data_IF_850073881206
#
_entry.id   IF_850073881206
#
_cell.length_a   1.000
_cell.length_b   1.000
_cell.length_c   1.000
_cell.angle_alpha   90.00
_cell.angle_beta   90.00
_cell.angle_gamma   90.00
#
_symmetry.space_group_name_H-M   'P 1'
#
loop_
_entity.id
_entity.type
_entity.pdbx_description
1 polymer ?
#
# COMPACT_ATOMS: atom_id res chain seq x y z
N UNK A 1 24.66 -4.37 1.87
CA UNK A 1 23.93 -4.20 0.91
C UNK A 1 22.39 -4.97 1.58
N UNK A 2 21.72 -4.22 2.01
CA UNK A 2 20.35 -4.69 2.33
C UNK A 2 19.60 -5.79 2.01
N UNK A 3 19.25 -6.78 2.45
CA UNK A 3 18.58 -7.52 1.90
C UNK A 3 17.21 -7.22 1.03
N UNK A 4 17.20 -7.30 -0.01
CA UNK A 4 15.65 -7.42 -0.67
C UNK A 4 14.53 -8.22 -0.12
N UNK A 5 13.47 -7.41 0.64
CA UNK A 5 12.59 -8.11 0.67
C UNK A 5 11.44 -8.95 -0.44
N UNK A 6 10.81 -7.64 -1.32
CA UNK A 6 10.82 -7.89 -2.79
C UNK A 6 11.51 -8.01 -3.95
N UNK A 7 11.59 -8.76 -4.29
CA UNK A 7 12.16 -7.89 -5.87
C UNK A 7 11.36 -8.76 -7.12
N UNK A 8 10.87 -7.86 -7.67
CA UNK A 8 10.35 -8.00 -8.86
C UNK A 8 11.24 -7.91 -10.12
N UNK A 9 11.24 -8.60 -11.27
CA UNK A 9 12.31 -8.62 -12.79
C UNK A 9 11.45 -8.68 -13.46
N UNK A 10 11.62 -7.88 -14.64
CA UNK A 10 11.06 -7.81 -15.96
C UNK A 10 9.23 -7.80 -16.26
N UNK A 11 8.78 -7.32 -14.84
CA UNK A 11 7.30 -7.24 -15.11
C UNK A 11 7.12 -6.73 -16.21
N UNK A 12 6.10 -7.72 -17.33
CA UNK A 12 5.25 -7.29 -18.30
C UNK A 12 3.66 -7.51 -17.87
N UNK A 13 2.65 -6.74 -18.76
CA UNK A 13 1.61 -7.08 -18.56
C UNK A 13 0.47 -6.10 -19.97
N UNK A 14 -0.28 -6.92 -20.25
CA UNK A 14 -1.05 -6.34 -21.62
C UNK A 14 -2.19 -6.42 -21.32
N UNK A 15 -3.42 -5.74 -21.55
CA UNK A 15 -4.93 -5.69 -21.89
C UNK A 15 -5.25 -5.99 -23.07
N UNK A 16 -5.69 -6.44 -23.89
CA UNK A 16 -6.57 -6.48 -24.85
C UNK A 16 -5.81 -5.73 -26.16
N UNK A 17 -4.13 -6.33 -25.99
CA UNK A 17 -3.02 -6.11 -26.68
C UNK A 17 -2.75 -4.41 -26.46
N UNK A 18 -2.66 -3.81 -25.54
CA UNK A 18 -2.33 -2.83 -24.87
C UNK A 18 -1.26 -2.66 -24.00
N UNK A 19 -0.09 -2.64 -23.89
CA UNK A 19 0.83 -2.96 -22.98
C UNK A 19 0.66 -2.12 -22.26
N UNK A 20 0.34 -2.60 -20.60
CA UNK A 20 0.28 -1.55 -19.28
C UNK A 20 1.51 -1.29 -18.48
N UNK A 21 2.51 -2.64 -18.69
CA UNK A 21 3.60 -2.81 -18.48
C UNK A 21 4.75 -3.28 -18.88
N UNK A 22 6.07 -3.24 -19.42
CA UNK A 22 6.38 -3.31 -20.16
C UNK A 22 7.93 -3.10 -19.28
N UNK A 23 8.75 -4.41 -19.47
CA UNK A 23 9.93 -4.75 -18.61
C UNK A 23 10.35 -4.01 -17.28
N UNK A 24 9.43 -3.79 -16.04
CA UNK A 24 9.13 -3.20 -14.56
C UNK A 24 9.93 -3.97 -14.39
N UNK A 25 10.94 -3.66 -13.13
CA UNK A 25 11.47 -4.12 -12.60
C UNK A 25 11.63 -3.32 -11.05
N UNK A 26 11.62 -3.99 -10.37
CA UNK A 26 10.90 -3.11 -8.34
C UNK A 26 11.56 -3.42 -7.42
N UNK A 27 12.39 -3.01 -6.41
CA UNK A 27 13.47 -3.83 -5.00
C UNK A 27 12.70 -3.36 -3.95
N UNK A 28 12.32 -3.72 -3.01
CA UNK A 28 12.10 -3.42 -2.07
C UNK A 28 12.73 -4.17 -0.67
N UNK A 29 13.54 -3.08 -0.13
CA UNK A 29 14.41 -3.61 0.62
C UNK A 29 14.27 -4.08 1.55
N UNK A 30 14.41 -4.65 3.51
CA UNK A 30 13.75 -4.69 4.18
C UNK A 30 13.66 -3.56 5.08
N UNK A 31 12.52 -3.38 6.05
CA UNK A 31 12.09 -1.81 6.56
C UNK A 31 12.50 -0.36 5.81
N UNK A 32 11.98 -0.94 4.96
CA UNK A 32 12.14 0.32 3.98
C UNK A 32 10.91 1.11 3.66
N UNK A 33 10.58 2.25 3.27
CA UNK A 33 9.71 3.09 2.52
C UNK A 33 10.16 3.00 0.86
N UNK A 34 9.82 2.12 0.09
CA UNK A 34 9.38 2.47 -1.25
C UNK A 34 8.15 3.17 -2.44
N UNK A 35 8.79 4.49 -2.84
CA UNK A 35 7.75 5.30 -3.29
C UNK A 35 7.73 4.55 -4.84
N UNK A 36 6.77 4.29 -5.10
CA UNK A 36 5.91 3.85 -6.63
C UNK A 36 5.19 5.06 -7.38
N UNK A 37 6.13 6.17 -7.79
CA UNK A 37 5.30 7.83 -8.89
C UNK A 37 5.13 7.75 -9.95
N UNK A 38 4.68 8.97 -10.73
CA UNK A 38 4.36 8.74 -12.33
C UNK A 38 3.13 9.56 -12.38
N UNK A 39 3.16 9.78 -13.52
CA UNK A 39 1.60 10.70 -13.80
C UNK A 39 0.52 9.34 -14.19
N UNK A 40 -0.89 9.93 -14.39
CA UNK A 40 -2.17 9.20 -14.27
C UNK A 40 -1.94 8.32 -15.43
N UNK A 41 -2.27 7.09 -15.48
CA UNK A 41 -1.92 5.69 -16.27
C UNK A 41 -0.37 5.62 -16.42
N UNK A 42 0.32 5.96 -15.73
CA UNK A 42 1.81 4.84 -15.85
C UNK A 42 1.94 3.52 -15.85
N UNK A 43 0.84 3.22 -15.01
CA UNK A 43 0.65 1.77 -14.51
C UNK A 43 0.84 1.52 -13.05
N UNK A 44 1.26 2.18 -12.59
CA UNK A 44 1.49 2.00 -11.16
C UNK A 44 0.16 1.47 -10.10
N UNK A 45 -0.63 1.48 -10.09
CA UNK A 45 -1.93 0.42 -9.88
C UNK A 45 -1.54 -1.13 -10.29
N UNK A 46 -1.24 -0.93 -11.81
CA UNK A 46 -1.16 -2.29 -12.05
C UNK A 46 0.11 -3.23 -11.52
N UNK A 47 0.82 -2.53 -10.83
CA UNK A 47 1.85 -2.73 -10.36
C UNK A 47 1.56 -3.92 -9.02
N UNK A 48 0.82 -2.38 -8.43
CA UNK A 48 0.36 -3.19 -6.93
C UNK A 48 -0.56 -3.96 -6.98
N UNK A 49 -1.58 -4.50 -8.48
CA UNK A 49 -2.73 -5.00 -8.64
C UNK A 49 -1.75 -6.63 -8.90
N UNK A 50 -0.70 -6.60 -9.94
CA UNK A 50 0.23 -7.79 -9.97
C UNK A 50 0.58 -8.65 -8.74
N UNK A 51 1.32 -7.38 -7.79
CA UNK A 51 1.70 -7.95 -6.73
C UNK A 51 0.47 -8.59 -5.55
N UNK A 52 -0.68 -8.00 -5.50
CA UNK A 52 -1.39 -8.79 -4.69
C UNK A 52 -2.49 -9.77 -5.62
N UNK A 53 -2.19 -10.44 -6.69
CA UNK A 53 -2.47 -11.16 -7.52
C UNK A 53 -3.82 -10.98 -8.15
N UNK A 54 -4.30 -9.48 -7.86
CA UNK A 54 -5.72 -8.81 -8.62
C UNK A 54 -5.54 -9.39 -10.01
N UNK A 55 -4.31 -9.11 -10.99
CA UNK A 55 -3.82 -9.04 -11.97
C UNK A 55 -2.87 -9.40 -12.61
N UNK A 56 -2.66 -10.89 -13.45
CA UNK A 56 -2.13 -11.88 -14.15
C UNK A 56 -0.84 -11.25 -14.77
N UNK A 57 0.51 -11.46 -13.85
CA UNK A 57 1.63 -10.85 -14.80
C UNK A 57 1.38 -11.89 -16.26
N UNK A 58 1.97 -11.07 -17.48
CA UNK A 58 1.77 -11.78 -18.67
C UNK A 58 3.68 -12.15 -18.63
N UNK A 59 4.39 -11.55 -18.04
CA UNK A 59 5.79 -12.08 -17.92
C UNK A 59 6.39 -11.69 -16.40
N UNK A 60 8.05 -12.08 -16.48
CA UNK A 60 8.74 -11.98 -15.30
C UNK A 60 8.86 -12.76 -14.21
N UNK A 61 9.75 -12.21 -13.29
CA UNK A 61 9.67 -13.01 -11.47
C UNK A 61 9.33 -12.42 -11.00
N UNK A 62 8.91 -12.89 -9.78
CA UNK A 62 8.61 -12.34 -8.21
C UNK A 62 9.33 -13.29 -6.96
N UNK A 63 10.24 -12.67 -6.02
CA UNK A 63 11.18 -13.10 -5.40
C UNK A 63 10.45 -12.09 -3.88
N UNK A 64 10.03 -13.00 -2.97
CA UNK A 64 9.86 -13.05 -1.41
C UNK A 64 10.77 -13.59 -0.24
N UNK A 65 11.16 -12.20 0.23
CA UNK A 65 12.52 -12.74 1.04
C UNK A 65 13.56 -13.90 0.63
N UNK A 66 14.11 -13.21 -0.77
CA UNK A 66 14.92 -13.97 -1.19
C UNK A 66 14.45 -15.34 -1.81
N UNK A 67 13.67 -15.83 -1.61
CA UNK A 67 12.92 -16.82 -2.63
C UNK A 67 11.99 -16.51 -3.69
N UNK A 68 12.32 -16.84 -4.93
CA UNK A 68 11.76 -17.38 -6.35
C UNK A 68 10.54 -17.92 -6.34
N UNK A 69 9.00 -17.65 -6.54
CA UNK A 69 8.13 -17.58 -6.37
C UNK A 69 6.96 -17.03 -7.75
N UNK A 70 6.03 -17.94 -7.85
CA UNK A 70 4.84 -17.69 -8.60
C UNK A 70 4.34 -16.26 -8.29
N UNK A 71 3.92 -15.54 -8.84
CA UNK A 71 3.13 -13.88 -8.29
C UNK A 71 1.79 -14.76 -7.61
N UNK A 72 1.99 -14.21 -6.40
CA UNK A 72 0.73 -14.56 -5.54
C UNK A 72 -0.95 -14.51 -5.65
N UNK A 73 -1.42 -15.67 -5.90
CA UNK A 73 -2.99 -15.59 -5.33
C UNK A 73 -3.10 -14.73 -4.42
N UNK A 74 -4.46 -13.79 -4.81
CA UNK A 74 -4.81 -12.90 -3.58
C UNK A 74 -5.12 -13.59 -2.11
N UNK A 75 -5.39 -14.91 -1.78
CA UNK A 75 -5.84 -15.44 -0.82
C UNK A 75 -4.34 -15.99 0.03
N UNK A 76 -3.63 -15.84 -0.84
CA UNK A 76 -1.88 -16.90 -0.55
C UNK A 76 -1.12 -15.48 0.08
N UNK A 77 -1.82 -13.94 0.13
CA UNK A 77 -1.20 -12.89 0.49
C UNK A 77 -0.72 -12.87 2.06
N UNK A 78 -1.77 -13.07 2.61
CA UNK A 78 -1.72 -13.27 4.24
C UNK A 78 -1.00 -13.98 4.95
N UNK A 79 -0.48 -15.03 3.94
CA UNK A 79 0.38 -16.33 4.63
C UNK A 79 2.24 -16.00 4.06
N UNK A 80 1.91 -15.37 3.04
CA UNK A 80 3.37 -14.38 2.61
C UNK A 80 3.75 -13.10 3.93
N UNK A 81 2.50 -12.53 4.54
CA UNK A 81 2.94 -11.55 5.23
C UNK A 81 2.57 -10.14 4.79
N UNK A 82 1.43 -10.23 3.34
CA UNK A 82 1.95 -9.37 3.12
C UNK A 82 0.09 -8.45 2.78
N UNK A 83 0.05 -7.01 2.66
CA UNK A 83 -1.08 -6.52 2.78
C UNK A 83 -1.18 -5.59 2.27
N UNK A 84 -2.59 -5.24 2.14
CA UNK A 84 -2.75 -4.05 0.97
C UNK A 84 -3.71 -2.69 1.30
N UNK A 85 -4.07 -1.79 1.79
CA UNK A 85 -4.80 -0.91 2.15
C UNK A 85 -5.88 -0.83 0.47
N UNK A 86 -7.17 -0.75 0.24
CA UNK A 86 -8.01 -0.86 -0.89
C UNK A 86 -7.49 0.73 -1.37
N UNK A 87 -8.03 1.02 -2.36
CA UNK A 87 -8.11 2.25 -3.05
C UNK A 87 -9.58 3.05 -2.23
N UNK A 88 -9.32 3.76 -1.33
CA UNK A 88 -10.80 4.21 -0.39
C UNK A 88 -10.73 3.56 0.29
N UNK A 89 -11.85 3.70 1.71
CA UNK A 89 -11.66 3.25 3.01
C UNK A 89 -12.05 1.63 3.00
N UNK A 90 -13.37 1.22 2.31
CA UNK A 90 -13.45 0.02 2.43
C UNK A 90 -13.87 -0.45 3.33
N UNK A 91 -14.51 0.01 4.72
CA UNK A 91 -14.95 -0.77 5.90
C UNK A 91 -16.32 -1.63 5.36
N UNK A 92 -16.39 -2.03 6.24
CA UNK A 92 -17.74 -2.59 6.49
C UNK A 92 -19.04 -1.72 7.41
N UNK A 93 -20.00 -1.31 6.70
CA UNK A 93 -20.43 -0.33 7.51
C UNK A 93 -21.66 -1.26 9.02
N UNK A 94 -21.93 -2.56 8.23
CA UNK A 94 -22.41 -3.18 9.69
C UNK A 94 -22.06 -3.63 10.75
N UNK A 95 -20.13 -3.31 10.37
CA UNK A 95 -19.45 -3.61 11.77
C UNK A 95 -19.06 -2.89 12.71
N UNK A 96 -18.30 -2.73 13.74
CA UNK A 96 -18.24 -1.39 14.20
C UNK A 96 -16.32 -1.26 14.20
N UNK A 97 -15.84 -0.65 14.25
CA UNK A 97 -14.17 -0.08 13.96
C UNK A 97 -13.68 -1.30 14.32
N UNK A 98 -13.96 -1.62 15.98
CA UNK A 98 -13.29 -3.30 15.79
C UNK A 98 -13.54 -4.47 15.55
N UNK A 99 -14.57 -4.61 15.22
CA UNK A 99 -15.23 -5.77 14.10
C UNK A 99 -14.30 -5.45 12.94
N UNK A 100 -14.14 -4.07 12.16
CA UNK A 100 -13.35 -4.08 11.16
C UNK A 100 -12.21 -4.51 11.07
N UNK A 101 -11.74 -3.92 12.20
CA UNK A 101 -10.14 -4.41 12.08
C UNK A 101 -10.28 -5.86 12.65
N UNK A 102 -10.88 -6.74 13.45
CA UNK A 102 -10.95 -8.15 13.57
C UNK A 102 -10.85 -8.81 12.44
N UNK A 103 -11.46 -8.35 11.38
CA UNK A 103 -11.79 -9.27 10.27
C UNK A 103 -11.02 -9.60 10.09
N UNK A 104 -9.55 -8.22 9.41
CA UNK A 104 -8.28 -8.40 8.92
C UNK A 104 -7.24 -9.46 9.70
N UNK A 105 -7.96 -9.52 11.12
CA UNK A 105 -6.85 -10.37 12.04
C UNK A 105 -7.03 -11.99 11.67
N UNK A 106 -7.87 -12.61 10.79
CA UNK A 106 -8.24 -13.60 10.83
C UNK A 106 -8.17 -14.58 9.28
N UNK A 107 -7.01 -15.29 9.37
CA UNK A 107 -6.37 -15.79 8.17
C UNK A 107 -7.10 -17.03 7.50
N UNK A 108 -8.26 -17.72 8.78
CA UNK A 108 -9.39 -18.45 7.88
C UNK A 108 -10.40 -17.93 7.38
N UNK A 109 -10.72 -17.07 6.83
CA UNK A 109 -11.94 -16.44 6.73
C UNK A 109 -12.59 -17.13 5.58
N UNK A 110 -14.22 -17.71 5.84
CA UNK A 110 -15.08 -18.91 5.33
C UNK A 110 -16.45 -17.52 5.34
N UNK A 111 -17.18 -17.74 4.40
CA UNK A 111 -18.18 -16.95 4.09
C UNK A 111 -19.28 -17.15 5.32
N UNK A 112 -19.15 -17.68 6.07
CA UNK A 112 -20.06 -17.76 7.13
C UNK A 112 -19.01 -17.32 8.46
N UNK A 113 -18.42 -16.39 7.90
CA UNK A 113 -17.46 -15.77 9.69
C UNK A 113 -18.35 -14.78 10.08
N UNK A 114 -19.39 -14.62 9.78
CA UNK A 114 -20.59 -13.74 10.85
C UNK A 114 -21.06 -14.64 11.47
N UNK A 115 -21.51 -15.77 11.41
CA UNK A 115 -22.66 -16.43 12.53
C UNK A 115 -21.37 -17.27 13.23
N UNK A 116 -19.45 -17.61 12.79
CA UNK A 116 -18.57 -18.17 13.42
C UNK A 116 -17.95 -17.34 14.55
N UNK A 117 -18.36 -16.01 14.01
CA UNK A 117 -17.37 -15.03 14.78
C UNK A 117 -18.76 -14.66 16.44
N UNK A 118 -19.27 -15.01 15.91
CA UNK A 118 -20.46 -14.87 17.74
C UNK A 118 -20.61 -16.33 17.95
N UNK A 119 -19.55 -17.40 17.43
CA UNK A 119 -19.94 -18.63 18.11
C UNK A 119 -17.95 -19.08 18.65
N UNK A 120 -17.25 -18.41 17.77
CA UNK A 120 -15.76 -18.79 18.53
C UNK A 120 -15.91 -18.71 19.87
N UNK A 121 -15.36 -19.81 20.02
CA UNK A 121 -14.99 -20.05 21.54
C UNK A 121 -13.51 -18.90 22.30
N UNK A 122 -14.14 -18.24 23.45
CA UNK A 122 -14.19 -16.87 23.39
C UNK A 122 -12.90 -16.40 23.92
N UNK A 123 -11.59 -17.84 24.03
CA UNK A 123 -9.94 -17.78 24.22
C UNK A 123 -9.80 -17.02 22.31
N UNK A 124 -10.62 -17.42 21.26
CA UNK A 124 -10.25 -17.20 20.12
C UNK A 124 -10.33 -15.75 19.40
N UNK A 125 -11.75 -15.23 20.03
CA UNK A 125 -12.48 -13.87 19.97
C UNK A 125 -11.49 -13.00 21.21
N UNK A 126 -11.07 -13.19 22.17
CA UNK A 126 -10.31 -12.45 23.01
C UNK A 126 -9.23 -12.37 22.31
N UNK A 127 -8.31 -12.93 22.06
CA UNK A 127 -7.20 -12.71 21.25
C UNK A 127 -7.11 -12.21 19.74
N UNK A 128 -8.06 -12.19 19.10
CA UNK A 128 -8.65 -11.70 17.94
C UNK A 128 -8.72 -10.12 18.43
N UNK A 129 -9.89 -9.48 19.55
CA UNK A 129 -9.87 -8.48 20.01
C UNK A 129 -8.66 -7.41 20.63
N UNK A 130 -7.51 -8.42 21.13
CA UNK A 130 -6.24 -7.97 21.87
C UNK A 130 -5.33 -7.18 20.74
N UNK A 131 -5.28 -8.14 19.66
CA UNK A 131 -4.71 -8.02 18.18
C UNK A 131 -5.33 -6.36 17.49
N UNK A 132 -6.50 -6.57 17.80
CA UNK A 132 -7.26 -5.42 16.49
C UNK A 132 -7.29 -4.33 17.08
N UNK A 133 -7.39 -3.82 18.82
CA UNK A 133 -6.87 -2.84 19.89
C UNK A 133 -5.63 -2.45 20.17
N UNK A 134 -4.85 -3.49 20.00
CA UNK A 134 -3.17 -3.21 19.63
C UNK A 134 -2.80 -2.14 17.98
N UNK A 135 -3.85 -2.60 17.10
CA UNK A 135 -3.59 -2.44 15.31
C UNK A 135 -4.07 -0.20 15.87
N UNK A 136 -5.31 -0.42 16.56
CA UNK A 136 -5.62 0.54 16.40
C UNK A 136 -5.59 1.66 17.37
N UNK A 137 -4.59 1.06 18.29
CA UNK A 137 -3.59 2.19 19.01
C UNK A 137 -2.53 2.30 18.50
N UNK A 138 -2.02 1.29 17.31
CA UNK A 138 -0.66 2.17 16.39
C UNK A 138 -1.10 3.02 15.50
N UNK A 139 -2.43 2.82 14.76
CA UNK A 139 -2.99 4.19 14.30
C UNK A 139 -3.49 5.17 14.80
N UNK A 140 -3.27 5.73 16.17
CA UNK A 140 -4.38 6.34 16.57
C UNK A 140 -6.06 6.53 16.87
N UNK A 141 -6.55 5.43 16.62
CA UNK A 141 -8.02 5.06 16.23
C UNK A 141 -8.18 4.54 17.79
N UNK A 142 -7.73 4.45 18.77
CA UNK A 142 -8.31 3.54 19.83
C UNK A 142 -9.44 4.11 20.91
N UNK A 143 -9.82 5.51 20.13
CA UNK A 143 -10.72 6.26 20.83
C UNK A 143 -12.31 5.80 20.11
N UNK A 144 -12.00 5.33 18.78
CA UNK A 144 -13.19 4.58 17.88
C UNK A 144 -13.57 3.52 17.85
N UNK A 145 -12.63 2.96 18.82
CA UNK A 145 -13.58 0.79 19.34
C UNK A 145 -14.67 0.85 18.95
N UNK A 146 -15.49 1.89 19.95
CA UNK A 146 -17.01 1.55 19.86
C UNK A 146 -17.69 2.02 18.63
N UNK A 147 -16.98 3.21 17.51
CA UNK A 147 -18.25 3.86 16.91
C UNK A 147 -18.09 2.82 15.40
N UNK A 148 -18.99 3.60 14.43
CA UNK A 148 -19.54 2.34 13.44
C UNK A 148 -18.75 3.40 11.93
N UNK A 149 -18.25 3.18 11.03
CA UNK A 149 -17.44 3.62 9.96
C UNK A 149 -18.62 4.83 9.27
N UNK A 150 -19.83 5.15 9.39
CA UNK A 150 -20.71 6.17 9.38
C UNK A 150 -20.32 7.35 10.18
N UNK A 151 -19.88 7.17 11.30
CA UNK A 151 -19.59 8.17 12.45
C UNK A 151 -18.47 8.58 12.46
N UNK A 152 -17.70 7.99 11.51
CA UNK A 152 -16.09 8.54 11.41
C UNK A 152 -16.01 9.68 10.24
N UNK A 153 -14.86 10.50 10.46
CA UNK A 153 -14.70 11.48 9.43
C UNK A 153 -13.42 10.51 8.28
N UNK A 154 -13.36 10.89 7.69
CA UNK A 154 -12.38 10.82 6.36
C UNK A 154 -11.40 10.53 7.11
N UNK A 155 -10.30 10.80 7.15
CA UNK A 155 -9.21 10.74 7.94
C UNK A 155 -8.97 9.49 8.60
N UNK A 156 -10.11 9.53 10.03
CA UNK A 156 -10.60 8.65 11.06
C UNK A 156 -10.88 7.21 10.18
N UNK A 157 -11.36 7.04 8.82
CA UNK A 157 -11.46 5.87 8.45
C UNK A 157 -10.56 5.14 7.86
N UNK A 158 -9.76 6.20 7.41
CA UNK A 158 -8.36 5.89 6.79
C UNK A 158 -7.37 5.26 8.01
N UNK A 159 -7.49 5.90 9.19
CA UNK A 159 -6.55 5.27 10.05
C UNK A 159 -7.15 3.99 10.41
N UNK A 160 -8.33 3.46 10.25
CA UNK A 160 -8.83 2.20 10.95
C UNK A 160 -8.50 1.24 9.76
N UNK A 161 -8.93 1.99 8.70
CA UNK A 161 -8.60 0.77 7.25
C UNK A 161 -6.72 0.20 7.45
N UNK A 162 -6.03 1.10 7.70
CA UNK A 162 -4.72 1.11 8.19
C UNK A 162 -4.49 0.46 9.13
N UNK A 163 -5.13 0.46 10.06
CA UNK A 163 -5.14 -0.33 11.61
C UNK A 163 -5.65 -2.29 11.33
N UNK A 164 -6.77 -2.29 10.23
CA UNK A 164 -7.10 -3.66 9.59
C UNK A 164 -6.07 -4.25 8.83
N UNK A 165 -5.40 -3.57 7.88
CA UNK A 165 -3.88 -3.75 7.45
C UNK A 165 -2.98 -4.24 8.02
N UNK A 166 -2.96 -4.04 9.39
CA UNK A 166 -1.43 -3.78 10.00
C UNK A 166 -1.98 -4.97 11.17
N UNK A 167 -2.80 -5.43 11.64
CA UNK A 167 -3.43 -6.23 12.23
C UNK A 167 -2.83 -7.39 12.16
N UNK A 168 -2.51 -8.14 11.38
CA UNK A 168 -1.58 -9.68 11.12
C UNK A 168 -0.19 -9.21 11.17
N UNK A 169 0.54 -8.25 11.39
CA UNK A 169 1.86 -7.92 11.54
C UNK A 169 2.53 -8.42 10.37
N UNK A 170 2.00 -7.31 9.44
CA UNK A 170 2.50 -8.17 7.94
C UNK A 170 4.55 -7.70 7.65
N UNK A 171 5.24 -8.09 6.91
CA UNK A 171 6.48 -7.90 6.76
C UNK A 171 6.21 -6.88 5.44
N UNK A 172 5.22 -6.99 4.22
CA UNK A 172 5.02 -5.93 3.07
C UNK A 172 3.78 -5.16 3.39
N UNK A 173 3.46 -3.94 3.33
CA UNK A 173 2.42 -3.02 3.32
C UNK A 173 2.58 -2.19 1.99
N UNK A 174 1.43 -2.61 1.00
CA UNK A 174 1.13 -2.18 0.00
C UNK A 174 0.30 -0.94 0.20
N UNK A 175 0.59 0.16 0.00
CA UNK A 175 -0.24 1.41 0.32
C UNK A 175 -0.85 1.82 -1.42
N UNK A 176 -2.23 2.44 -1.67
CA UNK A 176 -2.11 2.61 -2.97
C UNK A 176 -3.06 4.50 -2.58
N UNK A 177 -2.62 5.22 -3.34
CA UNK A 177 -2.84 6.35 -2.71
C UNK A 177 -3.39 6.62 -1.28
N UNK A 178 -2.78 6.50 -0.21
CA UNK A 178 -3.49 6.80 1.32
C UNK A 178 -3.14 8.17 1.10
N UNK A 179 -2.82 9.32 0.92
CA UNK A 179 -2.55 10.28 1.36
C UNK A 179 -3.96 11.06 0.32
N UNK A 180 -4.25 10.73 -0.48
CA UNK A 180 -5.92 11.39 -1.35
C UNK A 180 -6.75 11.36 -0.71
N UNK A 181 -7.68 12.77 -1.04
CA UNK A 181 -9.30 12.92 -0.21
C UNK A 181 -8.69 13.89 1.48
N UNK A 182 -7.07 13.77 1.78
CA UNK A 182 -6.27 14.06 3.00
C UNK A 182 -6.26 15.97 3.12
N UNK A 183 -6.50 16.57 4.20
CA UNK A 183 -5.74 17.90 4.48
C UNK A 183 -4.44 17.30 4.85
N UNK A 184 -3.57 18.89 4.98
CA UNK A 184 -2.13 18.93 4.91
C UNK A 184 -1.58 18.39 6.62
N UNK A 185 -2.53 18.84 7.52
CA UNK A 185 -2.34 18.19 8.72
C UNK A 185 -2.50 16.88 8.86
N UNK A 186 -3.50 16.08 8.38
CA UNK A 186 -3.48 14.53 8.22
C UNK A 186 -2.76 13.85 7.36
N UNK A 187 -1.82 14.57 6.07
CA UNK A 187 -0.70 13.95 5.39
C UNK A 187 -0.07 14.25 6.28
N UNK A 188 0.48 15.11 7.22
CA UNK A 188 1.92 15.22 8.03
C UNK A 188 1.53 13.98 9.27
N UNK A 189 0.70 13.98 9.84
CA UNK A 189 0.14 12.94 11.01
C UNK A 189 0.14 11.39 10.10
N UNK A 190 0.23 11.06 8.96
CA UNK A 190 0.33 10.06 8.08
C UNK A 190 1.69 9.83 7.77
N UNK A 191 2.59 10.85 7.36
CA UNK A 191 3.74 10.69 7.04
C UNK A 191 4.95 10.22 8.54
N UNK A 192 4.16 10.71 9.49
CA UNK A 192 4.74 10.48 10.93
C UNK A 192 4.30 8.89 11.14
N UNK A 193 3.22 8.19 10.59
CA UNK A 193 2.56 7.81 11.02
C UNK A 193 3.48 6.10 10.05
N UNK A 194 3.32 6.68 9.27
CA UNK A 194 4.08 6.32 8.28
C UNK A 194 5.96 5.39 8.73
N UNK A 195 6.85 6.48 9.23
CA UNK A 195 7.73 6.65 9.58
C UNK A 195 7.81 5.64 11.17
N UNK A 196 7.16 5.56 11.17
CA UNK A 196 6.69 4.38 12.38
C UNK A 196 6.73 3.10 12.04
N UNK A 197 5.59 2.85 11.56
CA UNK A 197 5.20 1.48 10.38
C UNK A 197 6.15 1.05 9.97
N UNK A 198 7.17 1.80 9.23
CA UNK A 198 8.86 1.50 8.65
C UNK A 198 9.52 0.59 9.47
N UNK A 199 9.47 0.57 10.68
CA UNK A 199 10.43 -0.22 11.47
C UNK A 199 9.84 -1.31 12.14
N UNK A 200 8.73 -2.01 11.08
CA UNK A 200 8.03 -2.95 11.96
C UNK A 200 8.04 -3.74 10.16
N UNK A 201 7.68 -3.09 9.51
CA UNK A 201 7.50 -3.66 7.77
C UNK A 201 7.92 -3.12 6.80
N UNK A 202 8.00 -3.16 5.52
CA UNK A 202 8.96 -2.29 4.36
C UNK A 202 6.97 -2.23 4.05
N UNK A 203 7.10 -1.16 3.24
CA UNK A 203 6.40 -0.54 2.56
C UNK A 203 6.66 -0.22 1.36
N UNK A 204 5.29 -0.44 -0.21
CA UNK A 204 5.65 -0.22 -1.25
C UNK A 204 4.09 1.02 -1.12
N UNK A 205 4.02 2.53 -1.49
CA UNK A 205 3.25 3.05 -1.55
C UNK A 205 3.21 3.75 -3.47
N UNK A 206 2.28 3.83 -3.48
CA UNK A 206 1.88 4.14 -4.77
C UNK A 206 1.28 5.74 -4.64
N UNK A 207 1.79 6.92 -4.98
CA UNK A 207 1.24 8.12 -4.55
C UNK A 207 1.62 9.33 -6.05
N UNK A 208 0.65 10.44 -5.90
CA UNK A 208 0.99 11.27 -6.67
C UNK A 208 1.16 12.42 -6.07
N UNK A 209 1.43 12.84 -4.37
CA UNK A 209 1.85 13.62 -3.37
C UNK A 209 3.56 13.17 -3.28
N UNK A 210 4.11 14.56 -4.49
CA UNK A 210 5.35 14.10 -4.40
C UNK A 210 6.42 14.45 -3.28
N UNK A 211 5.97 16.01 -2.27
CA UNK A 211 6.62 16.05 -1.15
C UNK A 211 6.10 14.97 0.02
N UNK A 212 4.85 14.60 0.05
CA UNK A 212 4.34 13.72 0.88
C UNK A 212 5.75 12.29 0.66
N UNK A 213 5.66 11.90 -0.65
CA UNK A 213 6.33 10.57 -1.11
C UNK A 213 8.02 11.27 -0.43
N UNK A 214 8.60 11.98 -1.21
CA UNK A 214 9.84 13.06 -0.78
C UNK A 214 10.10 12.71 0.62
N UNK A 215 8.83 13.07 1.69
CA UNK A 215 9.31 12.96 3.28
C UNK A 215 9.14 11.45 3.71
N UNK A 216 8.82 10.66 3.42
CA UNK A 216 8.65 9.17 3.72
C UNK A 216 9.55 8.36 3.07
N UNK A 217 9.97 8.38 1.83
CA UNK A 217 10.45 7.62 1.26
C UNK A 217 11.83 6.95 1.02
N UNK A 218 12.77 6.08 1.67
CA UNK A 218 14.13 5.80 1.66
C UNK A 218 14.79 6.01 0.25
N UNK A 219 14.17 5.48 -0.75
CA UNK A 219 13.78 5.06 -2.33
C UNK A 219 12.68 5.66 -3.42
N UNK A 220 12.76 6.03 -4.54
CA UNK A 220 11.26 5.91 -5.52
C UNK A 220 11.59 5.82 -6.89
N UNK A 221 10.82 4.65 -7.21
CA UNK A 221 10.69 4.41 -8.21
C UNK A 221 9.90 4.76 -9.49
N UNK A 222 9.78 5.45 -10.79
CA UNK A 222 9.00 6.26 -11.45
C UNK A 222 8.89 5.60 -12.58
N UNK A 223 7.29 5.24 -12.55
CA UNK A 223 6.41 4.84 -13.63
C UNK A 223 6.41 5.81 -14.98
N UNK A 224 6.22 5.91 -16.04
CA UNK A 224 5.97 6.68 -17.66
C UNK A 224 5.72 5.56 -18.40
N UNK A 225 4.16 5.66 -18.89
CA UNK A 225 4.00 4.99 -19.72
C UNK A 225 3.98 3.72 -19.71
N UNK A 226 3.95 3.00 -18.64
CA UNK A 226 4.35 1.20 -18.46
C UNK A 226 5.82 0.69 -18.70
N UNK A 227 6.54 1.75 -18.82
CA UNK A 227 7.76 1.66 -17.91
C UNK A 227 8.92 2.29 -16.63
N UNK A 228 9.64 1.81 -16.04
CA UNK A 228 10.66 2.40 -14.97
C UNK A 228 11.32 3.18 -15.92
N UNK A 229 11.64 4.36 -15.66
CA UNK A 229 12.39 5.55 -16.53
C UNK A 229 12.99 6.08 -15.19
N UNK A 230 13.31 5.93 -13.63
CA UNK A 230 14.41 5.68 -13.01
C UNK A 230 14.05 5.46 -11.64
N UNK A 231 15.03 4.80 -10.90
CA UNK A 231 14.56 4.73 -9.39
C UNK A 231 16.11 5.39 -8.74
N UNK A 232 15.94 5.48 -7.80
CA UNK A 232 16.88 5.69 -6.52
C UNK A 232 16.48 6.56 -5.65
N UNK A 233 17.42 7.37 -4.92
CA UNK A 233 16.71 8.43 -3.85
C UNK A 233 16.25 9.91 -4.92
N UNK A 234 14.91 10.62 -3.86
CA UNK A 234 14.70 11.24 -4.42
C UNK A 234 15.27 12.63 -4.82
N UNK A 235 16.62 12.75 -4.35
CA UNK A 235 16.65 13.61 -4.71
C UNK A 235 17.82 13.55 -6.43
N UNK A 236 18.27 12.43 -6.72
CA UNK A 236 18.68 12.13 -7.63
C UNK A 236 17.62 11.98 -8.74
N UNK A 237 16.49 11.45 -8.06
CA UNK A 237 15.29 10.88 -9.19
C UNK A 237 14.82 12.04 -10.32
N UNK A 238 14.55 13.05 -9.22
CA UNK A 238 13.88 14.19 -9.21
C UNK A 238 15.28 14.96 -10.35
N UNK A 239 16.44 15.28 -10.30
CA UNK A 239 16.82 15.65 -11.52
C UNK A 239 16.95 15.14 -12.80
N UNK A 240 16.26 13.85 -12.83
CA UNK A 240 16.87 13.27 -14.13
C UNK A 240 15.89 14.16 -15.16
N UNK A 241 16.37 13.75 -16.77
CA UNK A 241 15.81 14.84 -17.58
C UNK A 241 14.16 14.25 -18.16
N UNK A 242 14.78 12.63 -18.03
CA UNK A 242 13.05 11.77 -18.37
C UNK A 242 12.21 11.55 -17.40
N UNK A 243 12.43 11.88 -16.16
CA UNK A 243 11.13 12.43 -15.26
C UNK A 243 10.63 13.96 -15.47
N UNK A 244 11.86 15.11 -15.59
CA UNK A 244 11.20 16.26 -16.07
C UNK A 244 10.18 15.90 -16.52
N UNK A 245 10.67 15.89 -18.03
CA UNK A 245 10.17 15.60 -19.56
C UNK A 245 8.23 14.71 -19.09
N UNK A 246 9.00 13.82 -17.95
CA UNK A 246 7.58 12.94 -18.17
C UNK A 246 6.58 13.55 -17.26
N UNK A 247 6.65 14.60 -16.68
CA UNK A 247 6.14 15.45 -15.40
C UNK A 247 5.16 17.14 -16.35
N UNK A 248 6.48 17.35 -16.64
CA UNK A 248 6.15 18.78 -17.98
C UNK A 248 5.31 18.06 -18.83
N UNK A 249 5.70 17.64 -19.86
CA UNK A 249 4.95 16.56 -21.10
C UNK A 249 3.19 16.48 -20.52
N UNK A 250 3.05 16.18 -19.63
CA UNK A 250 1.76 16.09 -19.35
C UNK A 250 0.68 16.66 -18.45
N UNK A 251 1.20 18.22 -18.07
CA UNK A 251 0.93 19.61 -17.66
C UNK A 251 -0.29 20.19 -18.53
N UNK A 252 -1.42 19.58 -18.82
CA UNK A 252 -2.37 20.57 -18.58
C UNK A 252 -2.85 21.42 -17.72
N UNK A 253 -2.19 21.08 -16.18
CA UNK A 253 -2.24 21.83 -14.97
C UNK A 253 -1.17 22.63 -14.40
N UNK A 254 -0.88 23.60 -14.54
CA UNK A 254 0.42 24.48 -14.21
C UNK A 254 0.10 24.11 -12.45
N UNK A 255 -0.56 23.74 -11.46
CA UNK A 255 -0.64 23.59 -10.29
C UNK A 255 0.60 21.94 -10.21
N UNK A 256 0.44 20.74 -10.60
CA UNK A 256 1.66 19.59 -10.61
C UNK A 256 3.09 20.36 -10.64
N UNK A 257 3.36 21.33 -11.63
CA UNK A 257 5.02 21.69 -12.04
C UNK A 257 5.78 22.43 -10.89
N UNK A 258 4.87 22.99 -10.00
CA UNK A 258 5.19 23.99 -8.70
C UNK A 258 5.59 22.97 -7.86
N UNK A 259 4.84 21.79 -7.45
CA UNK A 259 4.96 20.87 -7.02
C UNK A 259 6.46 19.94 -6.51
N UNK A 260 7.09 19.64 -8.03
CA UNK A 260 8.38 19.12 -8.01
C UNK A 260 9.58 20.09 -7.53
N UNK A 261 9.42 21.46 -7.55
CA UNK A 261 10.44 22.09 -7.01
C UNK A 261 11.61 22.55 -8.41
N UNK A 262 10.64 22.35 -9.60
CA UNK A 262 11.38 22.96 -11.00
C UNK A 262 11.26 24.19 -10.92
#
# INVERSE_FOLDING_TARGET
MSSSLLAISNLSVSFGGVEALTNVSIDVPKNSVVGLIGPNGAGKTTVLNCISGLVKSGSGTFAFEGVKREFPKPHELVDLGITRTLQGVGLFNELSVLQNVMVGADKNYKPNFMKELFGLSGKVEARLKERAEEALAWTGATGLIGSKPSELSYPDSKRVALARALVINPKLLLLDEPAAGLGQDDIDALAALIKQIKRRCSILIVEHHVDFVRDISDSVSVLNFGKLIAAGNFDEVKRNPAVIEAYLGHTDNPDENSKLGI
#
